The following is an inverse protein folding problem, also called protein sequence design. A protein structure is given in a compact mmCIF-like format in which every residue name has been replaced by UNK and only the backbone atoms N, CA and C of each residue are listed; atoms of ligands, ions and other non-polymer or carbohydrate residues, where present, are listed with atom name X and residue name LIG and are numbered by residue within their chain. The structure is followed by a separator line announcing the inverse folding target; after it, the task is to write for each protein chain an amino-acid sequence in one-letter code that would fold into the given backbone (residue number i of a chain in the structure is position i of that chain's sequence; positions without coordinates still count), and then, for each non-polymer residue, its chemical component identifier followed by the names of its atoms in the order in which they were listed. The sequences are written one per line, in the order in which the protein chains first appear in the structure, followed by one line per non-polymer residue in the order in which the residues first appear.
data_IF_061910286298
#
_entry.id   IF_061910286298
#
_cell.length_a   1.000
_cell.length_b   1.000
_cell.length_c   1.000
_cell.angle_alpha   90.00
_cell.angle_beta   90.00
_cell.angle_gamma   90.00
#
_symmetry.space_group_name_H-M   'P 1'
#
loop_
_entity.id
_entity.type
_entity.pdbx_description
1 polymer ?
#
# COMPACT_ATOMS: atom_id res chain seq x y z
N UNK A 1 0.15 22.57 9.05
CA UNK A 1 -0.58 22.99 10.19
C UNK A 1 -0.32 21.77 11.16
N UNK A 2 0.24 21.97 12.65
CA UNK A 2 0.18 20.54 13.47
C UNK A 2 -0.90 20.21 13.95
N UNK A 3 -1.99 19.47 13.32
CA UNK A 3 -3.27 19.15 13.71
C UNK A 3 -3.47 17.83 15.08
N UNK A 4 -2.27 17.62 15.46
CA UNK A 4 -2.29 16.09 15.90
C UNK A 4 -1.58 17.08 17.39
N UNK A 5 -2.74 17.52 18.30
CA UNK A 5 -3.05 17.94 19.56
C UNK A 5 -4.15 18.71 20.29
N UNK A 6 -4.98 18.89 19.07
CA UNK A 6 -6.09 19.11 19.48
C UNK A 6 -7.52 18.35 19.42
N UNK A 7 -8.72 18.59 20.98
CA UNK A 7 -9.52 17.87 20.56
C UNK A 7 -10.84 18.47 19.57
N UNK A 8 -10.75 19.53 19.25
CA UNK A 8 -11.25 20.16 18.77
C UNK A 8 -10.66 21.27 17.70
N UNK A 9 -11.64 21.98 16.34
CA UNK A 9 -10.71 23.50 16.10
C UNK A 9 -11.83 24.28 16.24
N UNK A 10 -11.97 25.03 16.21
CA UNK A 10 -13.05 25.95 16.24
C UNK A 10 -12.90 27.29 15.60
N UNK A 11 -13.65 27.52 14.35
CA UNK A 11 -13.51 28.29 13.11
C UNK A 11 -13.85 29.91 13.45
N UNK A 12 -13.55 31.21 12.55
CA UNK A 12 -13.87 32.25 13.20
C UNK A 12 -15.28 32.62 12.72
N UNK A 13 -16.42 31.77 12.19
CA UNK A 13 -17.58 31.42 12.00
C UNK A 13 -17.88 31.28 13.62
N UNK A 14 -17.70 30.14 14.53
CA UNK A 14 -18.10 30.00 15.73
C UNK A 14 -17.50 31.25 16.59
N UNK A 15 -16.60 31.44 16.18
CA UNK A 15 -16.59 32.58 17.41
C UNK A 15 -17.15 34.24 16.94
N UNK A 16 -17.75 34.11 15.74
CA UNK A 16 -18.69 35.14 15.67
C UNK A 16 -19.98 35.00 16.44
N UNK A 17 -20.41 33.75 15.84
CA UNK A 17 -21.98 33.57 16.45
C UNK A 17 -21.73 33.01 18.12
N UNK A 18 -20.61 32.85 18.53
CA UNK A 18 -20.53 33.06 20.28
C UNK A 18 -20.75 34.09 21.08
N UNK A 19 -20.07 35.45 20.01
CA UNK A 19 -19.75 36.51 20.59
C UNK A 19 -18.42 36.51 21.63
N UNK A 20 -17.31 35.15 20.82
CA UNK A 20 -15.83 35.18 21.65
C UNK A 20 -15.00 36.35 21.77
N UNK A 21 -15.07 36.93 22.95
CA UNK A 21 -13.62 37.85 22.56
C UNK A 21 -12.51 37.49 23.45
N UNK A 22 -11.40 37.79 23.13
CA UNK A 22 -10.07 37.04 23.75
C UNK A 22 -9.30 38.00 23.90
N UNK A 23 -8.21 38.11 25.09
CA UNK A 23 -6.87 38.76 25.18
C UNK A 23 -5.94 37.84 24.76
N UNK A 24 -5.06 38.37 23.70
CA UNK A 24 -3.74 37.87 24.37
C UNK A 24 -2.42 38.40 25.33
N UNK A 25 -2.88 39.29 26.37
CA UNK A 25 -1.84 39.58 27.27
C UNK A 25 -2.34 40.66 28.24
N UNK A 26 -2.64 40.08 29.71
CA UNK A 26 -2.66 38.29 29.80
C UNK A 26 -3.70 37.46 28.89
N UNK A 27 -3.56 36.27 28.82
CA UNK A 27 -4.66 35.57 28.06
C UNK A 27 -5.44 35.06 28.35
N UNK A 28 -7.04 35.32 28.08
CA UNK A 28 -8.01 35.35 28.60
C UNK A 28 -9.39 35.21 27.21
N UNK A 29 -9.82 34.56 27.48
CA UNK A 29 -11.35 33.84 26.84
C UNK A 29 -12.91 34.08 27.29
N UNK A 30 -14.26 34.74 26.85
CA UNK A 30 -15.01 35.04 26.81
C UNK A 30 -16.02 34.79 26.15
N UNK A 31 -16.91 33.97 26.47
CA UNK A 31 -18.09 33.39 25.53
C UNK A 31 -19.16 34.00 25.57
N UNK A 32 -19.81 34.74 24.96
CA UNK A 32 -20.65 35.69 25.09
C UNK A 32 -22.30 35.47 25.00
N UNK A 33 -22.30 34.35 24.14
CA UNK A 33 -23.39 33.44 24.19
C UNK A 33 -23.10 31.94 23.91
N UNK A 34 -23.92 31.32 24.33
CA UNK A 34 -23.79 30.07 24.68
C UNK A 34 -24.86 29.51 23.34
N UNK A 35 -25.91 30.30 22.63
CA UNK A 35 -26.71 30.18 21.52
C UNK A 35 -25.60 30.60 20.46
N UNK A 36 -25.92 30.13 19.60
CA UNK A 36 -25.53 30.66 18.42
C UNK A 36 -26.13 31.97 17.61
N UNK A 37 -25.51 32.80 17.51
CA UNK A 37 -26.03 33.96 17.19
C UNK A 37 -26.52 34.04 15.38
N UNK A 38 -27.81 34.86 14.82
CA UNK A 38 -27.24 34.15 13.56
C UNK A 38 -26.75 34.91 13.00
N UNK A 39 -26.06 34.42 11.57
CA UNK A 39 -24.73 34.89 11.15
C UNK A 39 -25.17 36.32 10.00
N UNK A 40 -25.35 37.60 9.66
CA UNK A 40 -25.00 38.57 8.90
C UNK A 40 -24.52 38.05 7.72
N UNK A 41 -25.36 38.16 6.85
CA UNK A 41 -24.62 37.74 5.43
C UNK A 41 -23.70 39.17 5.00
N UNK A 42 -22.32 39.28 4.89
CA UNK A 42 -22.02 40.64 4.78
C UNK A 42 -20.68 40.11 3.36
N UNK A 43 -20.06 41.00 3.45
CA UNK A 43 -19.35 40.63 1.73
C UNK A 43 -17.97 40.15 2.23
N UNK A 44 -17.51 39.41 3.12
CA UNK A 44 -16.53 38.90 3.74
C UNK A 44 -17.10 37.14 4.17
N UNK A 45 -18.72 37.49 3.89
CA UNK A 45 -19.18 35.90 4.48
C UNK A 45 -19.47 34.92 2.89
N UNK A 46 -18.72 33.68 2.33
CA UNK A 46 -19.06 32.65 1.98
C UNK A 46 -20.10 32.10 2.36
N UNK A 47 -21.01 31.42 2.14
CA UNK A 47 -22.04 30.48 2.24
C UNK A 47 -21.81 29.42 1.76
N UNK A 48 -20.54 28.79 2.07
CA UNK A 48 -19.97 27.18 1.63
C UNK A 48 -21.90 25.82 1.49
N UNK A 49 -22.63 26.35 0.36
CA UNK A 49 -23.71 24.95 0.34
C UNK A 49 -23.12 23.99 -0.11
N UNK A 50 -23.56 23.09 1.50
CA UNK A 50 -23.13 22.05 1.67
C UNK A 50 -24.30 20.75 0.20
N UNK A 51 -24.82 21.20 -0.50
CA UNK A 51 -25.84 20.79 -1.36
C UNK A 51 -25.14 20.24 -2.13
N UNK A 52 -23.89 21.05 -3.20
CA UNK A 52 -23.10 20.57 -4.38
C UNK A 52 -22.27 19.38 -3.87
N UNK A 53 -22.16 18.93 -2.69
CA UNK A 53 -20.60 17.97 -2.07
C UNK A 53 -21.82 16.82 -2.22
N UNK A 54 -23.14 16.37 -1.58
CA UNK A 54 -24.09 15.28 -2.00
C UNK A 54 -23.96 14.97 -3.41
N UNK A 55 -24.59 15.40 -4.40
CA UNK A 55 -24.31 15.03 -5.84
C UNK A 55 -23.49 14.79 -6.39
N UNK A 56 -22.28 15.16 -6.03
CA UNK A 56 -20.64 15.41 -6.47
C UNK A 56 -20.40 13.53 -5.82
N UNK A 57 -20.82 13.30 -4.35
CA UNK A 57 -20.23 12.24 -3.73
C UNK A 57 -21.24 10.87 -4.16
N UNK A 58 -22.48 10.96 -4.82
CA UNK A 58 -23.36 10.11 -6.27
C UNK A 58 -22.76 9.86 -7.12
N UNK A 59 -22.09 10.79 -7.67
CA UNK A 59 -21.37 10.16 -9.08
C UNK A 59 -19.64 9.63 -8.67
N UNK A 60 -19.32 10.04 -7.57
CA UNK A 60 -17.97 9.15 -7.30
C UNK A 60 -18.26 8.10 -7.32
N UNK A 61 -19.25 7.55 -6.09
CA UNK A 61 -19.63 6.36 -6.00
C UNK A 61 -19.61 5.44 -7.31
N UNK A 62 -20.38 6.06 -8.44
CA UNK A 62 -20.95 5.38 -9.44
C UNK A 62 -19.54 4.87 -10.54
N UNK A 63 -18.73 5.98 -10.34
CA UNK A 63 -17.29 5.69 -10.81
C UNK A 63 -16.42 4.66 -10.30
N UNK A 64 -17.01 4.74 -8.79
CA UNK A 64 -15.71 3.73 -7.74
C UNK A 64 -16.24 2.52 -8.31
N UNK A 65 -17.56 2.52 -8.24
CA UNK A 65 -18.14 0.92 -8.60
C UNK A 65 -18.23 0.51 -9.90
N UNK A 66 -17.70 1.32 -10.99
CA UNK A 66 -17.67 1.08 -12.55
C UNK A 66 -15.90 0.45 -12.64
N UNK A 67 -15.10 1.41 -11.68
CA UNK A 67 -13.70 1.07 -11.35
C UNK A 67 -13.46 -0.21 -11.45
N UNK A 68 -13.95 -0.32 -9.86
CA UNK A 68 -14.00 -1.96 -8.90
C UNK A 68 -14.59 -3.08 -9.96
N UNK A 69 -15.96 -3.13 -10.84
CA UNK A 69 -16.21 -3.76 -11.71
C UNK A 69 -15.22 -4.09 -12.67
N UNK A 70 -14.70 -3.13 -13.21
CA UNK A 70 -13.68 -3.12 -14.80
C UNK A 70 -12.56 -3.61 -13.71
N UNK A 71 -12.25 -3.47 -12.49
CA UNK A 71 -10.81 -4.07 -12.30
C UNK A 71 -10.76 -5.30 -11.80
N UNK A 72 -12.07 -6.15 -11.32
CA UNK A 72 -12.28 -7.41 -10.47
C UNK A 72 -11.60 -8.86 -11.16
N UNK A 73 -11.95 -8.92 -12.77
CA UNK A 73 -10.90 -9.38 -13.11
C UNK A 73 -9.18 -9.41 -13.24
N UNK A 74 -8.81 -8.55 -12.86
CA UNK A 74 -7.33 -8.32 -12.35
C UNK A 74 -7.45 -9.22 -11.06
N UNK A 75 -8.06 -8.50 -10.20
CA UNK A 75 -7.83 -8.63 -8.60
C UNK A 75 -8.50 -10.57 -8.37
N UNK A 76 -7.52 -11.07 -8.40
CA UNK A 76 -7.44 -12.65 -8.64
C UNK A 76 -6.59 -13.05 -7.19
N UNK A 77 -6.45 -14.45 -6.90
CA UNK A 77 -5.72 -14.96 -6.10
C UNK A 77 -4.40 -15.55 -7.39
N UNK A 78 -3.33 -15.52 -6.93
CA UNK A 78 -2.26 -15.82 -7.28
C UNK A 78 -2.14 -17.06 -8.82
N UNK A 79 -2.56 -18.07 -7.77
CA UNK A 79 -2.72 -19.41 -8.07
C UNK A 79 -3.55 -19.54 -9.27
N UNK A 80 -4.71 -18.94 -9.74
CA UNK A 80 -5.46 -18.58 -10.54
C UNK A 80 -5.12 -17.75 -11.73
N UNK A 81 -4.29 -17.05 -11.70
CA UNK A 81 -3.69 -15.87 -12.25
C UNK A 81 -2.42 -16.80 -12.99
N UNK A 82 -2.80 -16.91 -14.55
CA UNK A 82 -1.15 -17.54 -15.42
C UNK A 82 -0.39 -16.58 -15.41
N UNK A 83 1.18 -17.51 -15.46
CA UNK A 83 2.35 -16.23 -15.91
C UNK A 83 1.80 -15.40 -17.46
N UNK A 84 1.84 -14.13 -16.96
CA UNK A 84 1.63 -12.99 -18.33
C UNK A 84 2.62 -13.28 -19.19
N UNK A 85 2.17 -13.34 -20.52
CA UNK A 85 2.76 -13.40 -21.87
C UNK A 85 4.56 -11.87 -21.57
N UNK A 86 4.94 -12.45 -22.31
CA UNK A 86 6.10 -11.42 -22.01
C UNK A 86 6.05 -9.85 -22.86
N UNK A 87 6.14 -9.01 -22.15
CA UNK A 87 6.09 -7.73 -22.14
C UNK A 87 7.32 -6.92 -22.93
N UNK A 88 7.00 -6.04 -23.77
CA UNK A 88 8.31 -5.21 -24.38
C UNK A 88 9.45 -4.75 -23.19
N UNK A 89 9.25 -5.05 -22.09
CA UNK A 89 10.22 -4.62 -20.84
C UNK A 89 10.12 -6.13 -19.79
N UNK A 90 11.32 -6.75 -19.80
CA UNK A 90 11.00 -7.92 -19.12
C UNK A 90 12.15 -7.99 -18.11
N UNK A 91 12.29 -8.67 -17.00
CA UNK A 91 13.14 -8.90 -15.81
C UNK A 91 14.39 -9.95 -16.49
N UNK A 92 15.41 -9.35 -17.01
CA UNK A 92 16.71 -10.15 -17.08
C UNK A 92 17.81 -9.99 -15.63
N UNK A 93 18.56 -10.95 -15.63
CA UNK A 93 19.43 -11.14 -14.92
C UNK A 93 20.68 -11.19 -15.55
N UNK A 94 21.59 -10.12 -15.70
CA UNK A 94 22.78 -9.70 -16.44
C UNK A 94 23.80 -10.49 -15.19
N UNK A 95 24.18 -11.51 -15.55
CA UNK A 95 25.29 -12.26 -15.00
C UNK A 95 26.91 -11.87 -15.06
N UNK A 96 27.61 -11.75 -14.37
CA UNK A 96 29.15 -11.52 -14.60
C UNK A 96 29.61 -12.31 -15.00
N UNK A 97 29.60 -13.63 -14.52
CA UNK A 97 30.27 -14.91 -15.06
C UNK A 97 29.12 -15.97 -15.21
N UNK A 98 29.04 -16.11 -16.21
CA UNK A 98 28.23 -17.33 -16.81
C UNK A 98 28.23 -18.82 -16.49
N UNK A 99 29.66 -19.10 -16.46
CA UNK A 99 29.88 -20.25 -16.07
C UNK A 99 30.09 -20.33 -14.92
N UNK A 100 30.03 -19.57 -13.89
CA UNK A 100 30.01 -20.01 -12.15
C UNK A 100 29.01 -21.21 -11.59
N UNK A 101 30.19 -22.00 -11.15
CA UNK A 101 29.33 -22.99 -10.17
C UNK A 101 29.13 -22.86 -8.91
N UNK A 102 28.04 -22.79 -8.30
CA UNK A 102 27.40 -21.95 -7.28
C UNK A 102 27.30 -23.17 -6.04
N UNK A 103 27.92 -22.66 -4.81
CA UNK A 103 27.58 -23.89 -3.91
C UNK A 103 26.55 -24.55 -3.55
N UNK A 104 26.02 -25.90 -3.64
CA UNK A 104 25.09 -26.26 -4.12
C UNK A 104 24.81 -26.89 -2.10
N UNK A 105 23.87 -26.43 -2.26
CA UNK A 105 22.78 -27.14 -0.26
C UNK A 105 21.52 -27.87 -0.37
N UNK A 106 21.06 -29.02 -0.08
CA UNK A 106 19.88 -29.71 -0.10
C UNK A 106 19.02 -29.11 0.45
N UNK A 107 17.48 -28.64 -0.01
CA UNK A 107 16.41 -27.91 0.63
C UNK A 107 15.87 -28.86 1.44
N UNK A 108 15.53 -28.79 2.98
CA UNK A 108 15.00 -29.32 3.43
C UNK A 108 13.58 -28.71 3.62
N UNK A 109 12.65 -28.84 3.29
CA UNK A 109 11.36 -28.83 4.20
C UNK A 109 10.78 -29.33 5.62
N UNK A 110 10.44 -28.69 6.67
CA UNK A 110 10.16 -29.26 7.66
C UNK A 110 8.73 -29.67 7.51
N UNK A 111 8.59 -31.17 8.32
CA UNK A 111 7.41 -31.96 8.26
C UNK A 111 6.16 -31.57 8.54
N UNK A 112 5.78 -30.28 9.29
CA UNK A 112 4.86 -30.11 9.63
C UNK A 112 4.33 -28.52 8.55
N UNK A 113 4.96 -28.21 7.96
CA UNK A 113 5.15 -27.55 5.95
C UNK A 113 4.71 -28.19 5.47
N UNK A 114 4.78 -29.35 5.08
CA UNK A 114 4.90 -29.96 4.32
C UNK A 114 3.56 -30.43 3.11
N UNK A 115 2.51 -30.57 3.92
CA UNK A 115 1.00 -30.20 3.02
C UNK A 115 0.99 -28.66 2.62
N UNK A 116 1.68 -27.60 3.12
CA UNK A 116 1.42 -26.07 2.49
C UNK A 116 2.63 -26.16 1.23
N UNK A 117 3.66 -26.99 1.43
CA UNK A 117 4.87 -26.99 0.23
C UNK A 117 3.98 -27.50 -1.00
N UNK A 118 3.33 -28.71 -0.57
CA UNK A 118 2.94 -29.82 -1.71
C UNK A 118 1.77 -28.95 -2.41
N UNK A 119 0.84 -28.07 -2.07
CA UNK A 119 -0.32 -27.15 -2.33
C UNK A 119 -0.30 -25.92 -2.97
N UNK A 120 1.05 -25.60 -2.19
CA UNK A 120 1.90 -24.27 -3.36
C UNK A 120 2.75 -24.84 -4.97
N UNK A 121 3.21 -25.53 -4.49
CA UNK A 121 4.24 -26.69 -5.84
C UNK A 121 3.49 -26.75 -6.87
N UNK A 122 2.18 -27.67 -6.44
CA UNK A 122 0.58 -27.88 -7.51
C UNK A 122 0.36 -26.39 -7.88
N UNK A 123 -0.01 -25.45 -7.61
CA UNK A 123 -0.46 -24.06 -7.78
C UNK A 123 0.56 -23.91 -8.90
N UNK A 124 1.91 -23.29 -7.87
CA UNK A 124 2.89 -22.90 -9.00
C UNK A 124 2.65 -23.70 -10.33
N UNK A 125 3.15 -24.71 -10.67
CA UNK A 125 3.38 -25.38 -11.65
C UNK A 125 2.25 -25.05 -12.78
N UNK A 126 0.63 -25.62 -11.75
CA UNK A 126 -0.47 -25.42 -12.66
C UNK A 126 -0.32 -23.63 -13.51
N UNK A 127 -0.26 -22.95 -12.52
CA UNK A 127 -0.39 -21.50 -13.26
C UNK A 127 1.12 -20.80 -13.58
N UNK A 128 1.84 -22.24 -14.36
CA UNK A 128 3.14 -21.80 -15.38
C UNK A 128 3.99 -20.82 -14.17
N UNK A 129 4.28 -20.83 -13.39
CA UNK A 129 4.77 -19.50 -12.38
C UNK A 129 6.67 -20.27 -12.29
N UNK A 130 6.03 -21.92 -11.93
CA UNK A 130 7.18 -22.99 -11.88
C UNK A 130 7.26 -24.06 -13.20
N UNK A 131 8.00 -24.14 -13.63
CA UNK A 131 8.38 -25.30 -14.58
C UNK A 131 9.49 -25.86 -14.06
N UNK A 132 9.19 -27.53 -14.34
CA UNK A 132 10.15 -28.51 -14.20
C UNK A 132 11.63 -28.43 -15.19
N UNK A 133 12.72 -28.23 -14.40
CA UNK A 133 13.70 -27.90 -15.54
C UNK A 133 14.65 -29.24 -14.69
N UNK A 134 15.60 -29.17 -15.53
CA UNK A 134 16.60 -30.09 -15.43
C UNK A 134 17.99 -29.06 -15.43
N UNK A 135 18.71 -28.66 -14.24
CA UNK A 135 19.89 -27.99 -14.13
C UNK A 135 21.19 -28.89 -13.63
N UNK A 136 22.25 -28.20 -14.26
CA UNK A 136 23.51 -28.51 -12.98
C UNK A 136 23.94 -28.40 -12.27
N UNK A 137 23.41 -27.44 -11.56
CA UNK A 137 23.09 -26.16 -10.73
C UNK A 137 22.00 -25.49 -9.97
N UNK A 138 21.49 -25.47 -8.55
CA UNK A 138 20.50 -25.06 -8.31
C UNK A 138 20.83 -24.23 -7.07
N UNK A 139 20.38 -23.03 -6.77
CA UNK A 139 20.11 -22.73 -5.31
C UNK A 139 19.04 -23.04 -4.72
N UNK A 140 19.81 -23.37 -3.42
CA UNK A 140 18.67 -24.08 -2.59
C UNK A 140 17.20 -22.85 -1.94
N UNK A 141 16.38 -23.83 -1.75
CA UNK A 141 15.15 -23.47 -1.30
C UNK A 141 15.16 -23.41 0.13
N UNK A 142 14.81 -21.97 0.82
CA UNK A 142 14.54 -22.03 2.37
C UNK A 142 12.88 -22.33 2.93
N UNK A 143 12.92 -23.41 3.90
CA UNK A 143 11.59 -23.12 4.34
C UNK A 143 10.92 -22.29 5.90
N UNK A 144 10.57 -21.00 5.12
CA UNK A 144 10.43 -20.24 6.71
C UNK A 144 9.08 -20.39 7.11
N UNK A 145 8.96 -19.82 8.42
CA UNK A 145 7.74 -19.91 9.00
C UNK A 145 6.85 -18.23 9.09
N UNK A 146 5.49 -18.01 8.27
CA UNK A 146 5.47 -16.54 8.39
C UNK A 146 5.35 -16.12 9.92
N UNK A 147 5.91 -14.82 10.45
CA UNK A 147 5.10 -14.44 11.37
C UNK A 147 4.05 -14.34 11.90
N UNK A 148 3.95 -14.89 12.84
CA UNK A 148 1.91 -15.21 12.91
C UNK A 148 1.93 -15.00 14.80
N UNK A 149 0.47 -14.97 15.20
CA UNK A 149 0.16 -14.80 16.92
C UNK A 149 -0.17 -15.96 17.24
N UNK A 150 0.16 -15.92 18.13
CA UNK A 150 0.46 -17.24 19.26
C UNK A 150 -1.24 -17.98 19.33
N UNK A 151 -1.13 -19.41 18.70
CA UNK A 151 -1.98 -20.29 18.43
C UNK A 151 -2.36 -20.37 16.97
N UNK A 152 -1.86 -19.20 16.46
CA UNK A 152 -2.10 -19.45 14.68
C UNK A 152 -1.28 -21.16 14.02
N UNK A 153 -2.06 -21.33 12.93
CA UNK A 153 -1.39 -22.50 12.36
C UNK A 153 -0.35 -21.94 11.75
N UNK A 154 1.51 -22.40 11.50
CA UNK A 154 2.13 -21.96 10.98
C UNK A 154 2.50 -21.89 9.63
N UNK A 155 1.88 -20.75 8.81
CA UNK A 155 2.00 -20.08 7.44
C UNK A 155 3.22 -20.51 6.65
N UNK A 156 3.40 -21.23 5.77
CA UNK A 156 4.73 -21.36 5.14
C UNK A 156 5.35 -19.79 4.06
N UNK A 157 6.18 -20.19 4.18
CA UNK A 157 7.27 -18.34 3.23
C UNK A 157 8.25 -19.71 2.57
N UNK A 158 8.15 -19.55 1.06
CA UNK A 158 9.67 -20.13 0.50
C UNK A 158 9.99 -19.04 0.04
N UNK A 159 11.74 -19.13 -0.05
CA UNK A 159 12.54 -17.97 -0.26
C UNK A 159 13.82 -19.17 -0.79
N UNK A 160 14.23 -18.99 -2.11
CA UNK A 160 15.72 -19.16 -2.43
C UNK A 160 16.68 -18.58 -2.27
N UNK A 161 17.45 -19.32 -1.79
CA UNK A 161 18.67 -18.47 -1.45
C UNK A 161 19.16 -17.75 -2.67
N UNK A 162 19.58 -16.71 -2.75
CA UNK A 162 20.09 -16.17 -4.02
C UNK A 162 21.22 -15.24 -3.41
N UNK A 163 21.79 -15.55 -2.43
CA UNK A 163 23.09 -14.58 -2.20
C UNK A 163 24.28 -14.75 -3.16
N UNK A 164 24.76 -16.07 -3.38
CA UNK A 164 25.91 -16.60 -4.69
C UNK A 164 25.65 -15.65 -5.66
N UNK A 165 24.55 -16.13 -6.43
CA UNK A 165 24.09 -15.35 -8.07
C UNK A 165 23.62 -14.07 -7.48
N UNK A 166 23.84 -13.51 -6.87
CA UNK A 166 23.31 -12.06 -6.55
C UNK A 166 24.79 -11.31 -6.51
N UNK A 167 25.69 -11.88 -6.41
CA UNK A 167 27.25 -11.81 -5.82
C UNK A 167 27.83 -11.79 -7.46
N UNK A 168 27.14 -12.33 -8.17
CA UNK A 168 27.56 -12.62 -9.59
C UNK A 168 26.86 -12.09 -10.68
N UNK A 169 25.80 -10.80 -10.08
CA UNK A 169 24.81 -10.06 -11.01
C UNK A 169 25.46 -8.97 -11.09
N UNK A 170 25.24 -7.68 -11.79
CA UNK A 170 25.61 -6.55 -12.62
C UNK A 170 24.31 -6.16 -11.46
N UNK A 171 24.80 -4.82 -10.63
CA UNK A 171 23.28 -4.32 -9.64
C UNK A 171 22.80 -2.97 -10.91
N UNK A 172 21.94 -3.18 -11.59
CA UNK A 172 21.04 -2.19 -12.09
C UNK A 172 20.45 -1.54 -11.07
N UNK A 173 20.78 -0.11 -11.44
CA UNK A 173 19.69 0.57 -10.20
C UNK A 173 18.38 1.48 -11.08
N UNK A 174 17.54 1.36 -10.44
CA UNK A 174 16.09 2.27 -10.40
C UNK A 174 15.79 3.05 -9.23
N UNK A 175 16.47 4.67 -9.74
CA UNK A 175 16.10 5.31 -8.40
C UNK A 175 14.42 5.67 -8.12
N UNK A 176 14.22 5.04 -7.11
CA UNK A 176 12.87 5.47 -6.57
C UNK A 176 13.14 7.14 -6.31
N UNK A 177 11.82 8.00 -6.49
CA UNK A 177 11.34 9.03 -6.44
C UNK A 177 11.42 9.64 -5.02
N UNK A 178 11.49 10.92 -4.37
CA UNK A 178 11.27 10.93 -3.09
C UNK A 178 9.95 11.09 -2.63
N UNK A 179 9.70 10.33 -1.20
CA UNK A 179 8.45 9.64 -0.98
C UNK A 179 7.71 10.90 -0.33
N UNK A 180 8.22 11.89 0.51
CA UNK A 180 7.98 13.66 1.17
C UNK A 180 6.92 14.24 -0.53
N UNK A 181 7.86 14.16 -1.58
CA UNK A 181 7.48 15.06 -2.86
C UNK A 181 6.25 14.28 -3.37
N UNK A 182 6.16 12.92 -3.06
CA UNK A 182 4.84 12.21 -3.74
C UNK A 182 3.74 12.54 -2.71
N UNK A 183 3.88 12.41 -1.93
CA UNK A 183 2.66 12.49 -0.96
C UNK A 183 2.48 14.50 -0.86
N UNK A 184 3.15 15.04 -0.75
CA UNK A 184 2.81 16.35 -0.98
C UNK A 184 2.31 16.66 -2.73
N UNK A 185 2.27 16.15 -3.76
CA UNK A 185 2.06 16.28 -4.79
C UNK A 185 0.65 15.55 -4.80
N UNK A 186 0.50 14.28 -3.73
CA UNK A 186 -0.69 13.65 -3.78
C UNK A 186 -2.23 14.44 -3.42
N UNK A 187 -1.38 14.76 -1.82
CA UNK A 187 -2.24 15.74 -1.09
C UNK A 187 -3.08 17.07 -1.55
N UNK A 188 -2.22 17.61 -2.92
CA UNK A 188 -2.97 18.92 -3.60
C UNK A 188 -3.58 18.23 -4.43
N UNK A 189 -4.08 17.10 -5.04
CA UNK A 189 -5.23 16.54 -5.67
C UNK A 189 -6.26 16.77 -4.38
N UNK A 190 -7.61 16.92 -5.17
CA UNK A 190 -8.85 17.00 -4.63
C UNK A 190 -9.41 15.51 -4.16
N UNK A 191 -9.29 14.46 -5.37
CA UNK A 191 -9.63 13.28 -5.45
C UNK A 191 -8.82 12.39 -5.59
#
# INVERSE_FOLDING_TARGET
MNLQGYDVILGTPWIYQHRVTFGLNPAWVIVGSTVAAPMVEGIGVSRLASRAMKAYEENLELVRQELLDYAAPLCKEAGDTPLPLLRAINHEIPLIDEEKIYPWQPSRCPEALKPQWDAKRVAYIKSGRWEIATAGNAMPMMFLKKPGKLGETPRLRIVSDLRARNANTYKKSSPLPDMDGILRRAARAKY
#
